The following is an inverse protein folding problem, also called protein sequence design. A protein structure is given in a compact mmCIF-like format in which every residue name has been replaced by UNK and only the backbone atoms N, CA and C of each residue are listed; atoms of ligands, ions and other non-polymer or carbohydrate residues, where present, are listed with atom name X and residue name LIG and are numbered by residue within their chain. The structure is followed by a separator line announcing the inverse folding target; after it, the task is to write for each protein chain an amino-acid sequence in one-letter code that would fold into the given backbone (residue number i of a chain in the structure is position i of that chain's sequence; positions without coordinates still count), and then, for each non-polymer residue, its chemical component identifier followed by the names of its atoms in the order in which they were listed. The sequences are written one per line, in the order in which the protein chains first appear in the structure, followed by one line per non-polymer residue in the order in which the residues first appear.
data_IF_090131240645
#
_entry.id   IF_090131240645
#
_cell.length_a   1.000
_cell.length_b   1.000
_cell.length_c   1.000
_cell.angle_alpha   90.00
_cell.angle_beta   90.00
_cell.angle_gamma   90.00
#
_symmetry.space_group_name_H-M   'P 1'
#
loop_
_entity.id
_entity.type
_entity.pdbx_description
1 polymer ?
#
# COMPACT_ATOMS: atom_id res chain seq x y z
N UNK A 1 -29.74 -31.61 -30.84
CA UNK A 1 -28.15 -31.08 -30.81
C UNK A 1 -28.18 -29.73 -31.12
N UNK A 2 -28.47 -28.76 -30.01
CA UNK A 2 -27.99 -27.30 -30.65
C UNK A 2 -26.39 -27.11 -30.69
N UNK A 3 -26.06 -26.63 -31.46
CA UNK A 3 -24.56 -26.52 -32.13
C UNK A 3 -23.77 -25.34 -31.25
N UNK A 4 -23.77 -25.44 -29.98
CA UNK A 4 -22.45 -24.07 -29.47
C UNK A 4 -21.60 -24.28 -30.27
N UNK A 5 -22.08 -23.05 -31.17
CA UNK A 5 -20.75 -22.06 -32.10
C UNK A 5 -19.67 -21.59 -30.94
N UNK A 6 -18.21 -21.98 -31.15
CA UNK A 6 -17.47 -21.70 -30.32
C UNK A 6 -16.94 -20.12 -30.03
N UNK A 7 -17.55 -19.75 -31.21
CA UNK A 7 -17.67 -17.90 -31.05
C UNK A 7 -18.59 -17.67 -30.39
N UNK A 8 -19.85 -18.08 -29.91
CA UNK A 8 -20.82 -17.71 -28.68
C UNK A 8 -20.32 -18.38 -27.47
N UNK A 9 -19.43 -19.03 -27.11
CA UNK A 9 -18.78 -19.43 -25.50
C UNK A 9 -17.46 -18.52 -25.60
N UNK A 10 -16.47 -18.08 -26.93
CA UNK A 10 -15.83 -16.80 -26.00
C UNK A 10 -16.51 -15.14 -25.82
N UNK A 11 -17.66 -15.21 -26.44
CA UNK A 11 -18.42 -14.07 -26.26
C UNK A 11 -18.93 -14.16 -24.54
N UNK A 12 -19.27 -14.91 -24.52
CA UNK A 12 -20.06 -15.27 -23.19
C UNK A 12 -18.43 -15.18 -21.89
N UNK A 13 -17.27 -15.66 -22.12
CA UNK A 13 -16.36 -15.79 -21.45
C UNK A 13 -15.56 -14.51 -20.90
N UNK A 14 -15.40 -13.51 -22.46
CA UNK A 14 -15.23 -12.07 -22.91
C UNK A 14 -15.95 -11.50 -21.87
N UNK A 15 -16.99 -11.62 -21.67
CA UNK A 15 -18.01 -10.77 -20.60
C UNK A 15 -18.04 -11.08 -19.44
N UNK A 16 -17.80 -12.20 -18.90
CA UNK A 16 -17.12 -12.97 -17.54
C UNK A 16 -16.35 -13.18 -16.72
N UNK A 17 -14.79 -13.16 -17.68
CA UNK A 17 -13.98 -13.18 -17.09
C UNK A 17 -13.78 -11.65 -16.55
N UNK A 18 -12.57 -11.49 -15.32
CA UNK A 18 -12.02 -10.51 -15.00
C UNK A 18 -10.76 -9.92 -15.90
N UNK A 19 -10.61 -9.10 -16.12
CA UNK A 19 -9.66 -8.14 -16.73
C UNK A 19 -8.11 -8.91 -17.02
N UNK A 20 -8.01 -9.89 -15.97
CA UNK A 20 -6.33 -10.30 -15.77
C UNK A 20 -6.81 -11.84 -16.22
N UNK A 21 -7.67 -12.35 -16.49
CA UNK A 21 -7.57 -13.55 -16.61
C UNK A 21 -8.24 -13.51 -18.38
N UNK A 22 -8.47 -12.10 -18.82
CA UNK A 22 -8.67 -12.18 -20.18
C UNK A 22 -7.18 -11.96 -20.67
N UNK A 23 -6.50 -11.15 -20.07
CA UNK A 23 -4.81 -10.93 -20.28
C UNK A 23 -3.98 -12.19 -20.30
N UNK A 24 -4.35 -12.97 -18.79
CA UNK A 24 -3.69 -14.56 -19.41
C UNK A 24 -4.23 -15.58 -20.77
N UNK A 25 -5.79 -15.45 -20.89
CA UNK A 25 -5.79 -16.45 -21.83
C UNK A 25 -5.03 -15.66 -23.42
N UNK A 26 -5.08 -14.34 -23.24
CA UNK A 26 -4.60 -14.00 -24.47
C UNK A 26 -3.21 -13.67 -25.07
N UNK A 27 -2.37 -14.34 -23.78
CA UNK A 27 -1.20 -14.47 -23.86
C UNK A 27 -0.61 -15.43 -23.77
N UNK A 28 -1.40 -16.94 -23.16
CA UNK A 28 -1.01 -18.58 -23.27
C UNK A 28 -1.76 -18.94 -24.39
N UNK A 29 -2.28 -18.56 -24.91
CA UNK A 29 -3.05 -19.01 -26.82
C UNK A 29 -3.46 -17.86 -27.51
N UNK A 30 -2.25 -18.45 -29.01
CA UNK A 30 -2.78 -18.00 -30.19
C UNK A 30 -3.70 -17.53 -30.56
N UNK A 31 -4.52 -17.81 -30.50
CA UNK A 31 -5.99 -17.68 -31.10
C UNK A 31 -6.63 -16.98 -30.59
N UNK A 32 -6.84 -17.28 -28.82
CA UNK A 32 -7.21 -15.93 -28.45
C UNK A 32 -6.47 -14.54 -28.17
N UNK A 33 -5.27 -14.54 -28.68
CA UNK A 33 -4.46 -13.26 -28.83
C UNK A 33 -4.85 -12.63 -29.67
N UNK A 34 -5.63 -13.05 -31.12
CA UNK A 34 -5.93 -11.82 -31.98
C UNK A 34 -7.65 -11.42 -31.79
N UNK A 35 -7.85 -12.39 -30.74
CA UNK A 35 -9.65 -11.99 -30.53
C UNK A 35 -10.00 -11.13 -29.30
N UNK A 36 -8.68 -11.30 -28.31
CA UNK A 36 -8.84 -10.26 -26.98
C UNK A 36 -7.85 -9.65 -27.17
N UNK A 37 -7.65 -8.40 -27.86
CA UNK A 37 -6.26 -7.26 -28.21
C UNK A 37 -6.28 -6.89 -26.90
N UNK A 38 -5.26 -5.95 -26.63
CA UNK A 38 -5.30 -5.10 -25.09
C UNK A 38 -6.24 -3.88 -24.96
N UNK A 39 -6.83 -3.78 -26.47
CA UNK A 39 -7.34 -2.57 -25.90
C UNK A 39 -8.76 -3.02 -25.35
N UNK A 40 -9.04 -4.03 -25.84
CA UNK A 40 -10.25 -4.79 -25.01
C UNK A 40 -10.42 -4.98 -23.53
N UNK A 41 -8.93 -5.50 -23.29
CA UNK A 41 -8.35 -5.73 -21.92
C UNK A 41 -8.69 -4.29 -21.04
N UNK A 42 -8.03 -3.20 -21.72
CA UNK A 42 -7.89 -1.96 -21.74
C UNK A 42 -9.40 -1.95 -20.95
N UNK A 43 -10.38 -1.53 -22.18
CA UNK A 43 -11.69 -1.36 -22.10
C UNK A 43 -12.41 -1.89 -20.65
N UNK A 44 -12.62 -3.42 -20.37
CA UNK A 44 -12.41 -4.03 -19.19
C UNK A 44 -12.27 -3.63 -17.82
N UNK A 45 -10.58 -3.00 -18.00
CA UNK A 45 -10.31 -1.99 -16.43
C UNK A 45 -10.94 -0.92 -16.43
N UNK A 46 -11.15 -0.31 -17.70
CA UNK A 46 -12.38 1.41 -17.79
C UNK A 46 -12.91 0.59 -17.10
N UNK A 47 -14.22 -0.14 -16.87
CA UNK A 47 -15.24 -0.29 -16.90
C UNK A 47 -15.67 -0.68 -15.35
N UNK A 48 -14.83 -1.49 -15.19
CA UNK A 48 -14.67 -2.22 -13.71
C UNK A 48 -14.31 -1.06 -12.46
N UNK A 49 -13.10 0.44 -13.54
CA UNK A 49 -12.93 0.98 -12.64
C UNK A 49 -14.15 2.29 -12.44
N UNK A 50 -14.55 2.36 -13.02
CA UNK A 50 -16.04 3.60 -13.61
C UNK A 50 -17.62 2.32 -12.50
N UNK A 51 -17.41 1.19 -12.65
CA UNK A 51 -18.51 0.39 -11.86
C UNK A 51 -18.07 0.73 -10.26
N UNK A 52 -16.86 0.72 -9.80
CA UNK A 52 -16.20 0.69 -8.05
C UNK A 52 -16.80 2.26 -8.59
N UNK A 53 -16.06 3.48 -8.87
CA UNK A 53 -16.18 4.49 -8.39
C UNK A 53 -18.06 5.04 -8.19
N UNK A 54 -18.91 4.38 -9.46
CA UNK A 54 -20.26 4.52 -9.35
C UNK A 54 -20.66 4.41 -7.74
N UNK A 55 -20.21 3.05 -7.23
CA UNK A 55 -20.48 2.21 -6.38
C UNK A 55 -19.94 3.71 -4.93
N UNK A 56 -19.00 4.03 -5.36
CA UNK A 56 -18.24 4.81 -3.96
C UNK A 56 -19.03 6.71 -4.01
N UNK A 57 -19.38 6.87 -5.62
CA UNK A 57 -19.87 8.20 -5.72
C UNK A 57 -21.14 7.86 -5.47
N UNK A 58 -21.83 6.55 -5.71
CA UNK A 58 -23.28 6.81 -5.87
C UNK A 58 -24.23 7.24 -6.61
N UNK A 59 -25.45 8.64 -6.42
CA UNK A 59 -25.98 9.25 -7.30
C UNK A 59 -24.95 10.62 -7.78
N UNK A 60 -23.88 10.73 -6.89
CA UNK A 60 -22.84 12.26 -7.07
C UNK A 60 -21.88 11.84 -8.27
N UNK A 61 -22.10 10.61 -8.67
CA UNK A 61 -20.94 9.96 -9.48
C UNK A 61 -20.54 11.01 -10.86
N UNK A 62 -21.99 11.23 -11.36
CA UNK A 62 -22.25 11.70 -12.65
C UNK A 62 -21.20 13.68 -12.25
N UNK A 63 -21.62 13.67 -11.71
CA UNK A 63 -21.29 15.50 -11.02
C UNK A 63 -19.59 15.16 -10.61
N UNK A 64 -19.23 14.41 -9.91
CA UNK A 64 -17.75 14.19 -9.35
C UNK A 64 -17.10 13.77 -10.91
N UNK A 65 -17.46 13.07 -11.46
CA UNK A 65 -16.84 12.65 -13.28
C UNK A 65 -16.96 13.76 -13.73
N UNK A 66 -17.62 14.82 -13.83
CA UNK A 66 -17.88 16.25 -14.78
C UNK A 66 -16.42 17.21 -13.95
N UNK A 67 -16.67 17.04 -13.00
CA UNK A 67 -15.77 18.08 -12.33
C UNK A 67 -14.26 17.32 -12.18
N UNK A 68 -14.12 16.20 -11.85
CA UNK A 68 -12.76 15.45 -12.53
C UNK A 68 -12.04 15.95 -13.73
N UNK A 69 -12.93 15.90 -14.63
CA UNK A 69 -12.71 16.41 -16.37
C UNK A 69 -12.21 17.74 -16.12
N UNK A 70 -12.51 18.39 -15.70
CA UNK A 70 -12.77 19.59 -15.32
C UNK A 70 -11.18 19.77 -15.02
N UNK A 71 -11.01 19.27 -14.02
CA UNK A 71 -9.74 19.35 -13.20
C UNK A 71 -8.51 18.57 -13.63
N UNK A 72 -8.75 17.80 -15.07
CA UNK A 72 -7.61 17.19 -15.71
C UNK A 72 -7.15 16.03 -14.25
N UNK A 73 -7.67 15.93 -13.87
CA UNK A 73 -7.42 14.84 -12.57
C UNK A 73 -7.31 13.37 -13.25
N UNK A 74 -6.40 12.89 -12.66
CA UNK A 74 -5.82 11.09 -12.58
C UNK A 74 -5.74 9.96 -11.89
N UNK A 75 -6.79 9.28 -11.88
CA UNK A 75 -6.58 8.05 -10.89
C UNK A 75 -5.45 7.37 -10.77
N UNK A 76 -4.36 7.12 -10.07
CA UNK A 76 -3.69 6.01 -9.93
C UNK A 76 -3.46 5.35 -9.19
N UNK A 77 -2.19 4.82 -8.58
CA UNK A 77 -2.08 3.63 -7.54
C UNK A 77 -2.49 2.30 -7.34
N UNK A 78 -2.40 1.93 -6.52
CA UNK A 78 -3.32 0.38 -5.76
C UNK A 78 -4.41 0.12 -6.65
N UNK A 79 -5.64 1.04 -6.47
CA UNK A 79 -6.78 1.23 -6.78
C UNK A 79 -7.03 0.06 -8.41
N UNK A 80 -6.28 0.99 -9.43
CA UNK A 80 -6.00 0.15 -10.65
C UNK A 80 -5.38 -1.06 -10.40
N UNK A 81 -4.48 -1.47 -10.14
CA UNK A 81 -4.15 -2.44 -9.77
C UNK A 81 -5.09 -3.90 -9.26
N UNK A 82 -5.88 -3.19 -7.87
CA UNK A 82 -6.95 -4.04 -7.80
C UNK A 82 -8.20 -4.47 -8.96
N UNK A 83 -8.30 -3.34 -9.50
CA UNK A 83 -9.28 -3.41 -10.82
C UNK A 83 -8.83 -4.47 -11.68
N UNK A 84 -7.44 -4.55 -12.05
CA UNK A 84 -6.81 -5.43 -13.12
C UNK A 84 -7.29 -6.85 -12.41
N UNK A 85 -6.45 -6.98 -11.58
CA UNK A 85 -6.29 -8.37 -10.64
C UNK A 85 -8.32 -8.69 -10.05
N UNK A 86 -9.23 -7.79 -10.44
CA UNK A 86 -10.46 -8.56 -9.74
C UNK A 86 -10.32 -8.30 -8.02
N UNK A 87 -9.58 -7.81 -7.45
CA UNK A 87 -9.26 -8.01 -5.97
C UNK A 87 -9.80 -6.76 -5.35
N UNK A 88 -9.97 -6.78 -3.98
CA UNK A 88 -10.04 -5.51 -2.90
C UNK A 88 -9.27 -5.73 -1.44
N UNK A 89 -8.40 -4.65 -1.58
CA UNK A 89 -7.20 -4.40 -0.82
C UNK A 89 -7.60 -3.43 0.12
N UNK A 90 -7.64 -2.45 0.26
CA UNK A 90 -7.71 -1.09 0.89
C UNK A 90 -8.42 -0.45 0.20
N UNK A 91 -9.64 0.58 0.59
CA UNK A 91 -10.86 1.47 -0.32
C UNK A 91 -10.14 2.78 0.07
N UNK A 92 -8.84 3.11 -0.41
CA UNK A 92 -8.15 4.16 -1.01
C UNK A 92 -7.81 4.11 -1.92
N UNK A 93 -8.04 5.32 -2.84
CA UNK A 93 -7.67 5.58 -3.85
C UNK A 93 -7.05 7.01 -4.16
N UNK A 94 -6.03 6.91 -4.83
CA UNK A 94 -5.12 8.20 -5.29
C UNK A 94 -5.37 8.67 -6.41
N UNK A 95 -5.82 9.99 -6.60
CA UNK A 95 -5.96 11.34 -7.37
C UNK A 95 -5.15 12.17 -7.62
N UNK A 96 -4.37 12.49 -8.54
CA UNK A 96 -3.08 13.17 -8.81
C UNK A 96 -4.38 14.50 -9.37
N UNK A 97 -3.56 15.65 -8.98
CA UNK A 97 -4.55 16.64 -9.47
C UNK A 97 -3.49 18.19 -9.73
N UNK A 98 -3.52 19.42 -10.24
CA UNK A 98 -2.75 20.42 -10.18
C UNK A 98 -2.46 20.99 -8.87
N UNK A 99 -1.27 21.31 -8.58
CA UNK A 99 -0.29 21.95 -7.87
C UNK A 99 -0.97 23.04 -7.12
N UNK A 100 -1.46 23.95 -8.21
CA UNK A 100 -2.09 25.39 -7.34
C UNK A 100 -3.90 25.02 -7.28
N UNK A 101 -4.34 24.22 -7.77
CA UNK A 101 -5.74 23.42 -7.23
C UNK A 101 -5.83 22.88 -6.32
N UNK A 102 -4.78 22.45 -5.61
CA UNK A 102 -4.43 21.67 -4.03
C UNK A 102 -4.36 22.74 -3.15
N UNK A 103 -3.49 24.04 -3.56
CA UNK A 103 -2.90 24.85 -2.91
C UNK A 103 -4.24 26.07 -2.38
N UNK A 104 -4.92 26.02 -3.73
CA UNK A 104 -6.01 26.70 -3.52
C UNK A 104 -6.78 27.23 -2.26
N UNK A 105 -7.05 26.06 -1.42
CA UNK A 105 -7.79 26.64 -0.64
C UNK A 105 -7.00 26.80 0.83
N UNK A 106 -5.60 27.55 0.80
CA UNK A 106 -4.47 27.29 1.66
C UNK A 106 -4.15 28.69 1.60
N UNK A 107 -3.89 29.46 2.97
CA UNK A 107 -3.16 30.27 2.66
C UNK A 107 -1.68 30.23 2.52
N UNK A 108 -1.08 31.03 2.50
CA UNK A 108 0.63 31.09 2.57
C UNK A 108 1.09 30.78 3.66
N UNK A 109 0.71 30.82 4.80
CA UNK A 109 0.90 30.12 5.94
C UNK A 109 0.01 28.63 6.40
N UNK A 110 -1.00 28.54 5.24
CA UNK A 110 -1.06 26.85 5.17
C UNK A 110 -2.31 26.64 6.40
N UNK A 111 -3.06 27.82 6.70
CA UNK A 111 -3.92 28.04 6.91
C UNK A 111 -5.11 27.90 6.12
N UNK A 112 -6.53 27.53 6.14
CA UNK A 112 -7.37 27.41 4.72
C UNK A 112 -7.99 28.19 5.25
N UNK A 113 -8.95 29.01 3.82
CA UNK A 113 -9.21 30.61 3.57
C UNK A 113 -10.64 30.19 4.48
N UNK A 114 -10.90 31.11 4.91
CA UNK A 114 -12.32 31.12 5.88
C UNK A 114 -13.27 31.27 4.34
N UNK A 115 -13.70 31.39 3.05
CA UNK A 115 -13.93 31.22 2.00
C UNK A 115 -14.24 29.54 1.96
N UNK A 116 -13.80 28.70 2.19
CA UNK A 116 -14.30 27.47 1.77
C UNK A 116 -14.67 26.80 3.34
N UNK A 117 -15.09 27.72 4.40
CA UNK A 117 -15.71 27.29 5.50
C UNK A 117 -17.19 28.05 5.46
N UNK A 118 -17.62 29.16 4.79
CA UNK A 118 -18.44 29.51 4.94
C UNK A 118 -19.23 29.51 3.35
N UNK A 119 -18.65 29.12 2.16
CA UNK A 119 -18.91 29.50 0.46
C UNK A 119 -20.11 28.93 0.31
N UNK A 120 -21.16 28.99 -0.02
CA UNK A 120 -21.88 27.55 -0.92
C UNK A 120 -21.02 27.15 -2.01
N UNK A 121 -21.30 26.03 -2.38
CA UNK A 121 -20.84 25.71 -3.59
C UNK A 121 -20.98 26.35 -5.07
N UNK A 122 -20.37 27.50 -5.84
CA UNK A 122 -20.99 27.84 -6.98
C UNK A 122 -19.86 27.18 -8.08
N UNK A 123 -21.28 26.04 -8.22
CA UNK A 123 -20.64 25.31 -9.65
C UNK A 123 -18.81 25.38 -9.96
N UNK A 124 -18.31 25.28 -9.55
CA UNK A 124 -17.01 25.82 -9.39
C UNK A 124 -16.33 24.26 -10.14
N UNK A 125 -14.87 24.56 -11.39
CA UNK A 125 -14.68 23.49 -12.18
C UNK A 125 -13.87 22.87 -11.38
N UNK A 126 -13.43 23.18 -10.28
CA UNK A 126 -12.35 22.19 -9.23
C UNK A 126 -12.82 21.45 -8.35
N UNK A 127 -12.31 20.00 -8.41
CA UNK A 127 -12.23 18.99 -7.92
C UNK A 127 -11.96 19.22 -6.41
N UNK A 128 -10.97 19.94 -5.84
CA UNK A 128 -10.57 19.88 -4.62
C UNK A 128 -11.50 20.86 -3.52
N UNK A 129 -11.93 22.13 -4.06
CA UNK A 129 -13.08 22.64 -4.01
C UNK A 129 -14.24 22.16 -3.52
N UNK A 130 -14.86 21.29 -4.81
CA UNK A 130 -15.78 20.00 -4.36
C UNK A 130 -15.96 19.53 -3.92
N UNK A 131 -14.68 18.12 -3.47
CA UNK A 131 -14.50 17.81 -2.32
C UNK A 131 -14.42 18.33 -1.07
N UNK A 132 -14.33 19.79 -0.77
CA UNK A 132 -14.56 20.24 0.72
C UNK A 132 -15.97 20.85 0.66
N UNK A 133 -16.54 21.11 -0.13
CA UNK A 133 -18.08 21.15 -0.16
C UNK A 133 -18.84 20.05 0.04
N UNK A 134 -17.88 19.06 -0.61
CA UNK A 134 -19.53 17.44 -0.44
C UNK A 134 -18.86 16.34 0.74
N UNK A 135 -17.70 16.64 0.92
CA UNK A 135 -17.21 15.62 1.80
C UNK A 135 -16.25 16.18 2.94
N UNK A 136 -16.35 15.10 4.28
CA UNK A 136 -15.74 15.66 5.41
C UNK A 136 -13.61 15.15 5.02
N UNK A 137 -13.15 16.18 5.07
CA UNK A 137 -12.06 15.54 5.10
C UNK A 137 -11.42 15.17 5.94
N UNK A 138 -10.29 14.24 6.28
CA UNK A 138 -9.66 13.34 7.08
C UNK A 138 -8.43 13.81 7.68
N UNK A 139 -7.35 14.17 6.49
CA UNK A 139 -5.86 14.41 6.60
C UNK A 139 -5.71 15.42 5.44
N UNK A 140 -4.79 16.09 6.16
CA UNK A 140 -3.84 17.62 5.49
C UNK A 140 -2.67 17.12 5.97
N UNK A 141 -1.80 16.72 4.40
CA UNK A 141 -0.22 16.63 5.37
C UNK A 141 0.63 18.11 4.03
N UNK A 142 1.44 18.54 4.94
CA UNK A 142 1.98 19.53 4.37
C UNK A 142 3.31 19.09 4.31
N UNK A 143 4.78 20.02 3.25
CA UNK A 143 6.16 19.52 3.30
C UNK A 143 6.68 20.91 4.62
N UNK A 144 7.22 19.96 5.46
CA UNK A 144 7.88 21.25 6.34
C UNK A 144 9.47 21.40 5.62
N UNK A 145 9.67 22.82 5.81
CA UNK A 145 10.69 23.35 5.07
C UNK A 145 11.33 23.83 3.94
N UNK A 146 11.12 24.86 3.60
CA UNK A 146 11.23 25.89 2.61
C UNK A 146 10.49 26.22 1.22
N UNK A 147 9.51 25.49 1.48
CA UNK A 147 8.42 25.76 1.05
C UNK A 147 6.69 24.81 1.36
N UNK A 148 6.51 25.97 2.10
CA UNK A 148 4.97 25.99 2.80
C UNK A 148 3.59 25.56 1.43
N UNK A 149 3.89 24.08 1.16
CA UNK A 149 2.77 24.02 0.65
C UNK A 149 2.19 22.63 0.86
N UNK A 150 0.84 22.24 0.71
CA UNK A 150 -0.40 21.08 1.07
C UNK A 150 0.62 20.04 0.05
N UNK A 151 0.82 19.29 0.28
CA UNK A 151 1.16 17.66 -0.39
C UNK A 151 0.32 16.78 -0.72
N UNK A 152 -0.56 16.30 0.01
CA UNK A 152 -2.10 15.87 -0.74
C UNK A 152 -3.21 16.32 0.85
N UNK A 153 -4.27 16.14 0.12
CA UNK A 153 -5.55 15.75 0.99
C UNK A 153 -6.39 15.09 1.13
N UNK A 154 -6.49 13.69 2.09
CA UNK A 154 -7.69 12.85 1.91
C UNK A 154 -8.64 13.39 2.59
N UNK A 155 -9.86 12.84 1.92
CA UNK A 155 -11.70 12.43 2.14
C UNK A 155 -12.25 11.49 2.23
N UNK A 156 -13.00 11.83 3.26
CA UNK A 156 -14.13 10.50 2.90
C UNK A 156 -15.12 9.89 2.21
N UNK A 157 -15.63 9.54 1.76
CA UNK A 157 -16.32 8.92 0.32
C UNK A 157 -17.22 7.84 0.59
N UNK A 158 -18.05 7.61 1.79
CA UNK A 158 -18.83 6.03 1.86
C UNK A 158 -17.80 5.25 2.21
N UNK A 159 -16.82 5.24 3.31
CA UNK A 159 -16.04 4.20 3.93
C UNK A 159 -15.12 4.42 3.02
N UNK A 160 -14.71 4.91 2.09
CA UNK A 160 -13.38 4.82 0.77
C UNK A 160 -12.47 6.53 0.89
N UNK A 161 -11.33 6.29 1.51
CA UNK A 161 -10.58 7.08 1.56
C UNK A 161 -10.27 7.52 -0.03
N UNK A 162 -10.37 8.95 -0.25
CA UNK A 162 -10.34 9.70 -1.56
C UNK A 162 -8.66 10.39 -1.43
N UNK A 163 -7.19 10.27 -2.08
CA UNK A 163 -6.59 11.24 -2.14
C UNK A 163 -6.23 12.27 -2.89
N UNK A 164 -6.33 13.19 -2.42
CA UNK A 164 -5.31 13.74 -3.40
C UNK A 164 -4.38 14.67 -3.23
N UNK A 165 -3.67 14.50 -4.71
CA UNK A 165 -2.14 14.69 -4.12
C UNK A 165 -1.26 15.38 -5.57
N UNK A 166 -0.28 16.18 -5.67
CA UNK A 166 0.65 16.93 -6.69
C UNK A 166 0.97 15.99 -7.76
N UNK A 167 1.54 14.91 -7.44
CA UNK A 167 2.86 14.03 -8.10
C UNK A 167 2.47 12.79 -7.74
N UNK A 168 2.44 11.46 -8.41
CA UNK A 168 2.82 10.28 -7.97
C UNK A 168 3.90 9.77 -7.56
N UNK A 169 3.94 9.79 -6.12
CA UNK A 169 5.57 8.64 -5.84
C UNK A 169 4.81 7.27 -5.53
N UNK A 170 3.94 6.66 -6.72
CA UNK A 170 4.38 5.08 -6.81
C UNK A 170 5.93 4.40 -6.80
N UNK A 171 5.91 3.77 -5.67
CA UNK A 171 7.35 3.02 -5.35
C UNK A 171 7.34 1.83 -6.18
N UNK A 172 6.24 1.34 -6.13
CA UNK A 172 6.25 -0.05 -7.31
C UNK A 172 5.55 0.26 -8.33
N UNK A 173 6.26 -0.26 -9.43
CA UNK A 173 5.70 -0.36 -10.76
C UNK A 173 4.55 -0.39 -11.02
N UNK A 174 4.04 -1.70 -10.83
CA UNK A 174 2.55 -2.16 -10.22
C UNK A 174 1.60 -1.68 -10.45
N UNK A 175 1.89 0.14 -9.66
CA UNK A 175 0.70 0.74 -9.25
C UNK A 175 0.87 2.08 -10.05
N UNK A 176 2.00 2.03 -10.77
CA UNK A 176 2.54 3.52 -11.81
C UNK A 176 1.79 3.30 -12.90
N UNK A 177 -0.02 3.12 -12.48
CA UNK A 177 -0.99 2.92 -13.96
C UNK A 177 -1.89 3.93 -13.20
N UNK A 178 -1.98 4.72 -14.51
CA UNK A 178 -3.18 6.13 -14.60
C UNK A 178 -4.15 5.83 -15.47
N UNK A 179 -5.42 6.84 -14.78
CA UNK A 179 -7.05 6.37 -15.58
C UNK A 179 -7.44 7.74 -15.43
N UNK A 180 -7.71 8.59 -16.70
CA UNK A 180 -8.64 9.75 -16.90
C UNK A 180 -9.85 9.29 -16.73
N UNK A 181 -10.99 10.08 -16.57
CA UNK A 181 -12.60 9.92 -16.53
C UNK A 181 -12.94 10.28 -18.22
N UNK A 182 -11.98 10.66 -19.13
CA UNK A 182 -11.90 11.06 -20.55
C UNK A 182 -11.60 9.99 -20.99
N UNK A 183 -11.67 8.40 -20.73
CA UNK A 183 -10.86 7.36 -20.93
C UNK A 183 -9.59 7.19 -21.52
N UNK A 184 -8.71 8.03 -20.85
CA UNK A 184 -7.74 8.15 -21.02
C UNK A 184 -7.03 6.87 -20.15
N UNK A 185 -6.26 6.02 -20.91
CA UNK A 185 -5.22 5.03 -19.52
C UNK A 185 -3.82 4.11 -19.99
N UNK A 186 -3.31 4.45 -19.21
CA UNK A 186 -2.33 4.69 -19.28
C UNK A 186 -2.14 3.13 -18.22
N UNK A 187 -1.02 1.84 -18.54
CA UNK A 187 -0.40 0.89 -18.25
C UNK A 187 0.57 0.69 -18.09
N UNK A 188 1.59 0.72 -16.80
CA UNK A 188 3.01 0.89 -16.89
C UNK A 188 3.58 -0.61 -17.11
N UNK A 189 2.45 -1.51 -16.48
CA UNK A 189 2.99 -2.92 -16.93
C UNK A 189 2.33 -4.46 -16.46
N UNK A 190 1.46 -4.44 -17.53
CA UNK A 190 0.52 -5.70 -17.61
C UNK A 190 1.45 -6.83 -17.06
N UNK A 191 2.70 -7.08 -17.89
CA UNK A 191 2.97 -8.84 -17.01
C UNK A 191 3.78 -8.94 -15.74
N UNK A 192 3.94 -7.67 -15.05
CA UNK A 192 4.68 -7.38 -13.53
C UNK A 192 3.36 -7.71 -12.52
N UNK A 193 1.93 -7.05 -13.29
CA UNK A 193 0.98 -7.12 -12.43
C UNK A 193 0.42 -8.79 -13.10
N UNK A 194 0.18 -9.16 -13.42
CA UNK A 194 -0.43 -10.99 -14.08
C UNK A 194 0.54 -11.77 -13.33
N UNK A 195 2.02 -11.48 -13.44
CA UNK A 195 3.08 -12.28 -12.75
C UNK A 195 2.82 -12.30 -11.10
N UNK A 196 2.42 -11.48 -10.79
CA UNK A 196 2.29 -10.43 -9.30
C UNK A 196 3.98 -10.56 -9.16
N UNK A 197 4.84 -9.86 -9.65
CA UNK A 197 6.16 -9.90 -9.81
C UNK A 197 6.47 -7.72 -9.84
N UNK A 198 6.71 -6.99 -9.22
CA UNK A 198 7.40 -6.25 -8.80
C UNK A 198 9.08 -5.59 -8.20
N UNK A 199 9.07 -4.54 -9.00
CA UNK A 199 10.11 -4.08 -8.31
C UNK A 199 10.69 -4.36 -6.61
N UNK A 200 11.35 -4.02 -6.45
CA UNK A 200 11.67 -4.09 -4.82
C UNK A 200 11.72 -2.79 -4.33
N UNK A 201 11.61 -2.39 -3.23
CA UNK A 201 11.17 -0.62 -2.64
C UNK A 201 11.15 -0.98 -1.04
N UNK A 202 12.77 -0.08 -0.05
CA UNK A 202 12.85 -0.25 1.14
C UNK A 202 11.67 0.25 2.05
N UNK A 203 10.69 -0.59 1.97
CA UNK A 203 9.77 -0.36 3.10
C UNK A 203 8.70 -1.59 3.02
N UNK A 204 8.90 -1.50 4.52
CA UNK A 204 8.24 -2.69 5.79
C UNK A 204 6.72 -3.13 5.33
N UNK A 205 5.84 -2.34 5.71
CA UNK A 205 4.48 -1.91 5.95
C UNK A 205 4.14 -1.88 3.70
N UNK A 206 4.56 -1.51 3.08
CA UNK A 206 4.34 -1.67 1.64
C UNK A 206 4.94 -3.26 1.41
N UNK A 207 5.87 -3.87 2.04
CA UNK A 207 6.26 -5.38 1.54
C UNK A 207 5.29 -5.91 2.02
N UNK A 208 5.09 -5.78 3.30
CA UNK A 208 3.96 -6.59 4.20
C UNK A 208 2.73 -6.60 3.24
N UNK A 209 2.33 -5.60 2.92
CA UNK A 209 1.00 -5.37 1.95
C UNK A 209 1.19 -6.12 0.92
N UNK A 210 1.99 -5.68 -0.05
CA UNK A 210 1.94 -6.89 -1.47
C UNK A 210 2.08 -8.22 -1.17
N UNK A 211 2.98 -8.52 -0.46
CA UNK A 211 3.47 -10.17 -0.21
C UNK A 211 1.91 -10.91 0.38
N UNK A 212 1.48 -10.18 1.06
CA UNK A 212 0.00 -11.06 1.37
C UNK A 212 -0.79 -11.38 0.39
N UNK A 213 -0.72 -10.25 -0.74
CA UNK A 213 -1.29 -10.43 -1.83
C UNK A 213 -0.46 -11.37 -2.83
N UNK A 214 0.36 -12.26 -2.63
CA UNK A 214 1.41 -13.01 -3.43
C UNK A 214 2.17 -12.43 -4.54
N UNK A 215 2.72 -11.38 -4.16
CA UNK A 215 3.68 -10.12 -4.98
C UNK A 215 5.05 -10.75 -4.39
N UNK A 216 6.05 -10.90 -5.60
CA UNK A 216 7.38 -11.45 -5.29
C UNK A 216 8.06 -9.70 -5.77
N UNK A 217 9.32 -9.45 -4.92
CA UNK A 217 10.37 -8.41 -5.38
C UNK A 217 11.32 -8.64 -6.44
N UNK A 218 11.55 -8.26 -7.16
CA UNK A 218 12.85 -7.94 -8.11
C UNK A 218 14.03 -7.14 -7.52
N UNK A 219 15.15 -7.14 -7.98
CA UNK A 219 16.46 -6.38 -7.88
C UNK A 219 16.32 -5.40 -8.77
N UNK A 220 17.28 -4.69 -8.90
CA UNK A 220 17.93 -3.57 -10.21
C UNK A 220 18.18 -4.40 -11.71
N UNK A 221 18.67 -5.89 -10.94
CA UNK A 221 19.18 -6.92 -12.27
C UNK A 221 17.69 -7.45 -12.95
N UNK A 222 16.14 -7.11 -12.33
CA UNK A 222 15.52 -7.75 -12.22
C UNK A 222 15.56 -9.17 -12.23
N UNK A 223 16.42 -9.52 -11.38
CA UNK A 223 16.03 -11.05 -10.55
C UNK A 223 15.45 -11.38 -9.29
N UNK A 224 14.55 -11.88 -8.64
CA UNK A 224 13.50 -12.17 -7.69
C UNK A 224 14.78 -12.38 -6.28
N UNK A 225 14.22 -11.54 -5.72
CA UNK A 225 14.67 -11.32 -4.31
C UNK A 225 14.14 -12.95 -3.39
N UNK A 226 15.19 -13.29 -2.96
CA UNK A 226 14.92 -14.35 -1.58
C UNK A 226 14.56 -13.76 -0.55
N UNK A 227 13.55 -14.82 0.62
CA UNK A 227 12.85 -14.25 1.45
C UNK A 227 14.47 -14.01 2.34
N UNK A 228 15.49 -14.83 2.47
CA UNK A 228 16.57 -14.62 3.27
C UNK A 228 16.99 -12.93 2.65
N UNK A 229 16.92 -12.58 1.56
CA UNK A 229 17.84 -11.37 1.16
C UNK A 229 17.53 -9.92 1.40
N UNK A 230 16.12 -9.94 1.12
CA UNK A 230 15.16 -9.17 1.76
C UNK A 230 15.64 -7.99 2.69
N UNK A 231 16.27 -8.67 4.17
CA UNK A 231 16.53 -8.31 5.66
C UNK A 231 18.17 -7.06 4.55
N UNK A 232 18.60 -7.72 4.32
CA UNK A 232 19.67 -7.19 3.72
C UNK A 232 19.74 -5.74 2.77
N UNK A 233 18.36 -6.04 2.07
CA UNK A 233 18.08 -5.11 1.25
C UNK A 233 17.09 -3.82 2.04
N UNK A 234 16.83 -4.01 2.84
CA UNK A 234 16.07 -2.75 3.73
C UNK A 234 16.94 -2.30 5.12
N UNK A 235 18.18 -2.63 4.94
CA UNK A 235 19.25 -2.16 6.14
C UNK A 235 18.58 -2.57 7.15
N UNK A 236 18.44 -3.52 7.24
CA UNK A 236 17.77 -4.44 8.90
C UNK A 236 18.95 -4.83 9.27
N UNK A 237 19.26 -4.47 10.73
CA UNK A 237 20.02 -5.39 11.29
C UNK A 237 19.46 -6.30 12.09
N UNK A 238 20.21 -7.54 12.30
CA UNK A 238 19.78 -8.28 13.39
C UNK A 238 21.45 -8.68 14.61
N UNK A 239 20.43 -9.04 15.72
CA UNK A 239 21.43 -9.50 17.24
C UNK A 239 20.71 -10.57 16.83
N UNK A 240 21.70 -11.28 17.92
CA UNK A 240 21.02 -12.53 18.69
C UNK A 240 20.84 -12.28 20.28
N UNK A 241 19.73 -12.17 20.27
CA UNK A 241 18.92 -12.55 21.75
C UNK A 241 18.96 -14.08 22.28
N UNK A 242 19.16 -14.04 23.48
CA UNK A 242 19.19 -15.75 24.43
C UNK A 242 17.55 -15.59 25.50
N UNK A 243 17.18 -16.42 25.56
CA UNK A 243 16.04 -16.50 26.89
C UNK A 243 16.86 -16.63 28.05
N UNK A 244 16.88 -15.68 29.25
CA UNK A 244 17.12 -15.58 30.98
C UNK A 244 17.08 -16.55 31.28
N UNK A 245 15.71 -17.40 31.08
CA UNK A 245 15.42 -18.11 32.23
C UNK A 245 14.47 -19.59 31.16
N UNK A 246 13.63 -20.61 31.94
CA UNK A 246 13.55 -21.79 31.29
C UNK A 246 11.93 -21.64 31.00
N UNK A 247 11.40 -20.56 30.60
CA UNK A 247 10.31 -20.48 30.12
C UNK A 247 10.02 -20.84 28.68
N UNK A 248 9.13 -21.29 28.63
CA UNK A 248 8.49 -22.32 27.21
C UNK A 248 8.88 -20.89 26.01
N UNK A 249 8.55 -21.10 24.87
CA UNK A 249 8.36 -19.78 23.64
C UNK A 249 6.95 -19.24 23.85
N UNK A 250 5.99 -20.40 24.18
CA UNK A 250 4.43 -19.81 24.61
C UNK A 250 4.36 -18.68 25.23
N UNK A 251 5.37 -19.19 26.46
CA UNK A 251 5.12 -18.39 27.83
C UNK A 251 5.49 -17.06 27.46
N UNK A 252 7.05 -17.05 26.95
CA UNK A 252 7.43 -15.92 26.19
C UNK A 252 6.89 -15.03 25.49
N UNK A 253 6.43 -15.81 24.37
CA UNK A 253 5.00 -14.97 23.41
C UNK A 253 3.93 -14.14 24.29
N UNK A 254 3.23 -14.80 25.12
CA UNK A 254 2.28 -14.48 26.36
C UNK A 254 3.00 -13.02 26.75
N UNK A 255 4.00 -13.00 27.21
CA UNK A 255 4.34 -12.16 27.92
C UNK A 255 4.58 -10.58 26.95
N UNK A 256 5.50 -11.34 25.69
CA UNK A 256 5.90 -10.26 24.26
C UNK A 256 3.97 -9.62 23.94
N UNK A 257 2.91 -10.54 24.25
CA UNK A 257 1.42 -9.78 23.61
C UNK A 257 0.84 -9.10 24.70
N UNK A 258 1.36 -9.51 25.91
CA UNK A 258 -0.35 -9.01 27.14
C UNK A 258 0.85 -7.46 27.28
N UNK A 259 2.21 -7.12 27.16
CA UNK A 259 3.16 -5.84 27.86
C UNK A 259 2.54 -4.85 26.72
N UNK A 260 2.33 -3.96 27.60
CA UNK A 260 1.66 -2.43 26.63
C UNK A 260 3.03 -1.80 26.20
N UNK A 261 4.12 -1.90 27.09
CA UNK A 261 5.03 -1.10 27.22
C UNK A 261 6.45 -1.57 26.44
N UNK A 262 7.28 -0.51 26.28
CA UNK A 262 8.73 -0.47 26.16
C UNK A 262 9.52 -1.66 26.43
N UNK A 263 10.32 -2.39 26.23
CA UNK A 263 11.03 -3.16 26.74
C UNK A 263 12.68 -2.48 26.89
N UNK A 264 13.08 -2.43 27.79
CA UNK A 264 14.23 -1.16 28.21
C UNK A 264 15.52 -2.50 28.15
N UNK A 265 16.62 -2.11 27.64
CA UNK A 265 18.11 -2.64 28.02
C UNK A 265 18.99 -1.72 29.35
N UNK A 266 19.18 -2.95 29.82
CA UNK A 266 20.15 -2.52 31.30
C UNK A 266 21.13 -3.54 30.93
N UNK A 267 22.37 -3.30 30.92
CA UNK A 267 24.00 -4.24 30.55
C UNK A 267 23.43 -5.34 29.38
N UNK A 268 23.16 -6.38 30.18
CA UNK A 268 23.26 -7.43 28.77
C UNK A 268 21.83 -7.67 28.61
N UNK A 269 20.78 -7.07 29.47
CA UNK A 269 19.42 -7.21 29.24
C UNK A 269 18.64 -7.07 28.71
N UNK A 270 17.59 -7.53 28.68
CA UNK A 270 16.42 -7.24 28.50
C UNK A 270 15.00 -7.33 29.06
N UNK A 271 14.55 -6.18 29.86
CA UNK A 271 13.81 -6.87 30.54
C UNK A 271 12.74 -5.99 30.33
N UNK A 272 11.13 -6.48 30.61
CA UNK A 272 9.94 -6.01 30.81
C UNK A 272 9.94 -4.56 31.92
N UNK A 273 8.81 -3.57 31.63
CA UNK A 273 8.64 -2.66 32.51
C UNK A 273 8.48 -2.89 34.49
N UNK A 274 8.56 -4.25 34.57
CA UNK A 274 8.56 -5.22 35.41
C UNK A 274 9.55 -5.54 36.53
N UNK A 275 10.38 -5.03 35.78
CA UNK A 275 12.07 -5.71 35.62
C UNK A 275 12.11 -7.41 36.01
N UNK A 276 11.56 -7.90 35.13
CA UNK A 276 11.33 -8.89 34.88
C UNK A 276 12.37 -9.08 33.40
N UNK A 277 13.94 -9.95 33.82
CA UNK A 277 14.58 -10.46 32.94
C UNK A 277 13.82 -11.56 31.83
N UNK A 278 14.14 -11.41 30.43
CA UNK A 278 13.41 -12.40 29.14
C UNK A 278 14.30 -12.20 28.62
N UNK A 279 15.36 -11.37 28.35
CA UNK A 279 16.54 -11.52 27.15
C UNK A 279 18.11 -11.14 27.98
N UNK A 280 19.19 -12.46 27.02
CA UNK A 280 20.48 -11.80 27.34
C UNK A 280 20.50 -11.32 26.14
N UNK A 281 21.83 -10.34 25.91
CA UNK A 281 21.85 -9.43 24.31
C UNK A 281 23.88 -9.92 24.78
N UNK A 282 23.85 -10.73 23.68
CA UNK A 282 25.42 -10.70 23.55
C UNK A 282 26.68 -9.72 22.94
N UNK A 283 25.99 -8.50 22.11
CA UNK A 283 26.23 -7.79 21.74
C UNK A 283 26.15 -6.15 22.14
N UNK A 284 26.93 -5.29 22.27
CA UNK A 284 26.66 -3.83 22.48
C UNK A 284 25.71 -3.51 22.14
N UNK A 285 24.37 -2.42 22.22
CA UNK A 285 23.52 -2.21 21.87
C UNK A 285 23.24 -0.97 22.44
N UNK A 286 23.17 0.20 21.07
CA UNK A 286 23.48 1.78 21.08
C UNK A 286 21.91 2.24 21.91
N UNK A 287 20.84 1.08 21.61
CA UNK A 287 19.28 1.70 21.90
C UNK A 287 18.65 1.09 22.91
N UNK A 288 18.07 1.54 24.10
CA UNK A 288 17.85 1.21 25.21
C UNK A 288 16.22 0.89 25.41
N UNK A 289 15.51 1.00 24.34
CA UNK A 289 14.01 0.60 23.85
C UNK A 289 13.41 -0.02 22.79
N UNK A 290 13.24 -1.32 23.23
CA UNK A 290 12.42 -2.36 22.27
C UNK A 290 10.95 -1.76 22.29
N UNK A 291 10.30 -2.58 21.25
CA UNK A 291 9.17 -2.82 21.07
C UNK A 291 8.61 -4.13 20.46
N UNK A 292 7.32 -4.45 20.87
CA UNK A 292 7.06 -6.15 20.45
C UNK A 292 5.61 -6.15 19.49
N UNK A 293 6.29 -6.44 18.51
CA UNK A 293 5.22 -6.40 17.13
C UNK A 293 3.66 -7.82 17.76
N UNK A 294 3.91 -8.47 18.78
CA UNK A 294 3.07 -9.56 19.18
C UNK A 294 2.50 -8.51 20.30
N UNK A 295 2.57 -7.59 20.49
CA UNK A 295 1.61 -7.03 21.30
C UNK A 295 -0.17 -6.75 20.83
N UNK A 296 -0.78 -7.00 21.66
CA UNK A 296 -2.27 -7.46 21.03
C UNK A 296 -3.03 -5.58 20.58
N UNK A 297 -2.45 -4.55 20.99
CA UNK A 297 -2.85 -3.09 20.58
C UNK A 297 -2.36 -2.33 19.20
N UNK A 298 -1.01 -3.57 19.01
CA UNK A 298 -0.45 -3.10 17.48
C UNK A 298 -0.88 -3.53 16.40
N UNK A 299 -1.53 -2.68 15.92
CA UNK A 299 -2.35 -2.86 14.36
C UNK A 299 -1.11 -3.20 13.48
N UNK A 300 -0.21 -2.57 13.81
CA UNK A 300 1.14 -2.13 12.50
C UNK A 300 1.43 -4.01 11.93
N UNK A 301 1.33 -4.25 10.85
CA UNK A 301 1.63 -5.43 10.22
C UNK A 301 3.14 -5.66 10.32
N UNK A 302 3.76 -6.17 11.00
CA UNK A 302 5.33 -6.57 11.25
C UNK A 302 5.79 -7.92 9.78
N UNK A 303 6.30 -7.45 9.24
CA UNK A 303 6.84 -8.56 8.08
C UNK A 303 7.67 -9.52 8.35
N UNK A 304 8.74 -9.06 9.79
CA UNK A 304 9.10 -10.32 10.38
C UNK A 304 8.31 -11.77 10.77
N UNK A 305 7.03 -10.86 11.41
CA UNK A 305 6.05 -12.07 11.90
C UNK A 305 5.57 -12.69 11.06
N UNK A 306 5.24 -11.86 10.02
CA UNK A 306 4.10 -12.47 8.72
C UNK A 306 5.05 -13.31 8.13
N UNK A 307 6.99 -13.36 7.87
CA UNK A 307 7.64 -14.28 7.04
C UNK A 307 8.07 -15.38 8.00
N UNK A 308 8.10 -15.17 9.63
CA UNK A 308 8.44 -16.38 10.56
C UNK A 308 7.49 -16.22 11.59
N UNK A 309 6.41 -17.05 11.01
CA UNK A 309 5.58 -17.20 12.37
C UNK A 309 5.82 -17.31 13.57
N UNK A 310 5.72 -17.20 15.14
CA UNK A 310 6.41 -17.81 16.34
C UNK A 310 7.32 -17.61 16.48
N UNK A 311 8.34 -16.82 15.99
CA UNK A 311 9.75 -16.75 15.85
C UNK A 311 9.37 -15.32 16.92
N UNK A 312 10.18 -15.62 18.36
CA UNK A 312 10.01 -14.04 19.30
C UNK A 312 11.30 -13.33 18.71
N UNK A 313 10.61 -12.17 18.52
CA UNK A 313 11.55 -11.16 17.95
C UNK A 313 11.07 -9.95 18.84
N UNK A 314 12.10 -8.50 18.89
CA UNK A 314 11.48 -7.23 19.17
C UNK A 314 12.19 -6.42 18.27
N UNK A 315 11.45 -4.65 17.70
CA UNK A 315 12.04 -3.95 17.51
C UNK A 315 12.81 -2.78 18.02
N UNK A 316 13.75 -2.53 17.45
CA UNK A 316 14.61 -0.71 17.96
C UNK A 316 14.51 -0.03 16.60
N UNK A 317 14.47 1.07 17.04
CA UNK A 317 14.35 1.71 16.00
C UNK A 317 15.49 3.30 16.36
N UNK A 318 16.57 3.48 15.97
CA UNK A 318 17.80 4.27 16.45
C UNK A 318 17.78 5.31 14.60
N UNK A 319 17.97 6.52 14.58
CA UNK A 319 18.06 7.35 13.34
C UNK A 319 17.76 6.81 11.86
N UNK A 320 16.56 6.28 11.63
CA UNK A 320 16.09 5.53 10.86
C UNK A 320 16.32 4.08 10.38
N UNK A 321 17.41 3.59 11.31
CA UNK A 321 18.04 2.07 11.31
C UNK A 321 17.22 1.20 12.09
N UNK A 322 16.64 0.32 11.63
CA UNK A 322 15.56 -0.74 12.30
C UNK A 322 16.59 -1.96 12.66
N UNK A 323 16.60 -2.44 13.71
CA UNK A 323 16.96 -3.41 14.39
C UNK A 323 16.32 -4.40 15.02
N UNK A 324 16.21 -5.50 14.33
CA UNK A 324 15.27 -6.82 14.85
C UNK A 324 16.65 -7.57 16.09
N UNK A 325 15.85 -7.87 16.85
CA UNK A 325 16.48 -8.90 18.18
C UNK A 325 15.56 -10.14 18.10
N UNK A 326 16.38 -11.13 17.60
CA UNK A 326 15.95 -12.59 17.23
C UNK A 326 16.17 -13.60 18.40
N UNK A 327 15.55 -14.46 18.99
CA UNK A 327 16.25 -15.56 19.54
C UNK A 327 16.75 -16.66 18.94
N UNK A 328 16.25 -17.20 17.43
CA UNK A 328 17.28 -17.87 16.38
C UNK A 328 17.67 -16.89 15.42
N UNK A 329 19.01 -16.87 14.95
CA UNK A 329 19.37 -16.63 14.05
C UNK A 329 20.14 -17.36 12.53
N UNK A 330 20.14 -18.50 13.12
CA UNK A 330 20.90 -19.45 12.01
C UNK A 330 20.10 -19.61 10.77
N UNK A 331 18.91 -19.13 10.85
CA UNK A 331 18.29 -19.24 9.20
C UNK A 331 18.48 -17.42 8.30
N UNK A 332 18.44 -16.79 9.18
CA UNK A 332 18.55 -15.46 8.97
C UNK A 332 20.46 -15.09 8.34
N UNK A 333 21.28 -15.48 9.15
CA UNK A 333 23.00 -15.11 8.66
C UNK A 333 23.16 -15.92 7.18
N UNK A 334 22.59 -15.31 6.14
CA UNK A 334 23.61 -15.69 4.84
C UNK A 334 25.61 -15.17 5.16
N UNK A 335 25.89 -16.20 5.52
CA UNK A 335 27.59 -15.50 5.82
C UNK A 335 28.16 -14.50 4.71
N UNK A 336 28.53 -13.27 5.69
CA UNK A 336 30.00 -12.65 5.12
C UNK A 336 30.58 -12.46 6.11
#
# INVERSE_FOLDING_TARGET
MENIIYDDVLNELKLSMIPIDLYNLSRTCNRYNKSIPIKYIKERIMNEIDRRLRIIFGEDFEEFAAIFRNSKAVITGSFITQCILGEYWDNNIDIIVDKDELNEPFSFNLHLKDEFLIASFRNDKKIIRYAFFKYEYDLISTMPYECLYVTNIMFKVNETCITFEIADQQKHNICKNTYGLDKTMFIYTMNEISSRCTNFYPDLDLHAKYRKRGFRFYDDNKKVVANCDIWKKMNINFVKITPCDNKSTEERLQILTTNARDYVHIEHVIANEYGEDLYTVHNDLKNHRFVSCFHKFITNSCLFKDMYPGVEHLHSYVDDNQTLLVVDISNFTSTK
#
